data_IF_378184393204
#
_entry.id   IF_378184393204
#
_cell.length_a   1.000
_cell.length_b   1.000
_cell.length_c   1.000
_cell.angle_alpha   90.00
_cell.angle_beta   90.00
_cell.angle_gamma   90.00
#
_symmetry.space_group_name_H-M   'P 1'
#
loop_
_entity.id
_entity.type
_entity.pdbx_description
1 polymer ?
#
# COMPACT_ATOMS: atom_id res chain seq x y z
N UNK A 1 13.96 -3.15 17.73
CA UNK A 1 13.50 -4.36 16.93
C UNK A 1 13.28 -3.99 15.81
N UNK A 2 12.34 -2.81 15.47
CA UNK A 2 11.94 -3.10 14.30
C UNK A 2 12.83 -2.52 12.93
N UNK A 3 13.98 -1.75 13.39
CA UNK A 3 14.91 -1.43 12.58
C UNK A 3 15.37 -2.72 12.16
N UNK A 4 16.20 -3.41 12.99
CA UNK A 4 16.72 -5.31 13.43
C UNK A 4 16.06 -5.69 11.91
N UNK A 5 14.43 -6.14 12.49
CA UNK A 5 13.99 -6.92 11.27
C UNK A 5 13.80 -6.67 9.93
N UNK A 6 13.77 -5.13 9.44
CA UNK A 6 14.45 -4.30 8.02
C UNK A 6 15.91 -4.20 7.86
N UNK A 7 16.52 -4.80 8.50
CA UNK A 7 18.22 -4.70 7.86
C UNK A 7 18.07 -6.79 7.71
N UNK A 8 17.68 -7.55 8.50
CA UNK A 8 18.00 -8.90 8.68
C UNK A 8 17.08 -9.52 6.73
N UNK A 9 15.53 -8.67 6.89
CA UNK A 9 15.52 -8.90 5.27
C UNK A 9 16.05 -8.44 4.09
N UNK A 10 17.04 -7.03 4.35
CA UNK A 10 17.23 -6.40 3.34
C UNK A 10 18.42 -7.39 2.98
N UNK A 11 19.19 -8.15 4.15
CA UNK A 11 20.32 -8.98 4.16
C UNK A 11 19.52 -10.12 2.97
N UNK A 12 18.39 -11.18 3.77
CA UNK A 12 17.70 -11.85 2.88
C UNK A 12 17.50 -12.21 1.79
N UNK A 13 17.35 -10.46 1.15
CA UNK A 13 16.94 -10.45 -0.47
C UNK A 13 17.84 -9.64 -1.33
N UNK A 14 19.15 -8.80 -0.81
CA UNK A 14 19.71 -8.67 -1.74
C UNK A 14 21.19 -9.64 -1.86
N UNK A 15 21.13 -10.16 -3.36
CA UNK A 15 21.82 -10.82 -4.02
C UNK A 15 23.03 -9.86 -4.69
N UNK A 16 23.38 -8.94 -3.96
CA UNK A 16 24.79 -8.16 -4.50
C UNK A 16 24.98 -7.42 -2.86
N UNK A 17 26.39 -7.35 -2.95
CA UNK A 17 27.36 -7.12 -1.88
C UNK A 17 27.14 -5.39 -1.11
N UNK A 18 26.26 -5.05 -2.37
CA UNK A 18 26.04 -3.70 -0.86
C UNK A 18 24.34 -3.20 -1.30
N UNK A 19 23.80 -3.00 -0.19
CA UNK A 19 22.23 -2.55 0.13
C UNK A 19 21.97 -1.45 -0.24
N UNK A 20 21.67 -0.87 -1.29
CA UNK A 20 21.02 0.85 -1.31
C UNK A 20 19.26 1.21 -0.86
N UNK A 21 19.36 2.34 -0.72
CA UNK A 21 18.45 2.93 -0.11
C UNK A 21 16.94 2.30 -0.43
N UNK A 22 17.28 1.93 -2.13
CA UNK A 22 15.68 1.53 -2.78
C UNK A 22 15.38 -0.13 -2.72
N UNK A 23 16.30 -0.84 -1.99
CA UNK A 23 16.31 -2.47 -1.37
C UNK A 23 16.12 -2.42 0.11
N UNK A 24 15.70 -1.38 0.64
CA UNK A 24 15.32 -1.15 2.37
C UNK A 24 13.90 -0.67 1.67
N UNK A 25 12.98 -2.18 2.59
CA UNK A 25 11.58 -2.50 2.46
C UNK A 25 11.09 -1.34 3.19
N UNK A 26 11.21 0.02 3.09
CA UNK A 26 10.37 0.79 4.12
C UNK A 26 9.55 1.91 3.72
N UNK A 27 8.31 1.76 4.10
CA UNK A 27 7.72 2.64 4.25
C UNK A 27 6.99 4.19 2.81
N UNK A 28 8.31 4.63 3.18
CA UNK A 28 8.72 5.57 2.46
C UNK A 28 10.06 6.24 1.72
N UNK A 29 10.70 5.60 0.91
CA UNK A 29 11.90 5.43 0.38
C UNK A 29 12.03 5.34 -1.02
N UNK A 30 11.65 7.23 -1.10
CA UNK A 30 12.30 7.28 -2.70
C UNK A 30 10.80 7.70 -4.02
N UNK A 31 10.50 8.88 -3.55
CA UNK A 31 9.93 9.70 -4.61
C UNK A 31 10.27 9.21 -5.98
N UNK A 32 10.68 7.97 -6.80
CA UNK A 32 11.15 8.02 -8.25
C UNK A 32 9.85 7.14 -9.00
N UNK A 33 9.48 8.20 -9.61
CA UNK A 33 7.84 7.60 -11.06
C UNK A 33 8.02 6.31 -11.21
N UNK A 34 9.20 5.53 -11.59
CA UNK A 34 9.46 4.48 -12.73
C UNK A 34 9.24 3.65 -11.75
N UNK A 35 9.72 3.17 -10.48
CA UNK A 35 10.18 2.29 -9.65
C UNK A 35 8.52 1.98 -8.53
N UNK A 36 7.59 2.96 -8.21
CA UNK A 36 6.74 3.17 -7.71
C UNK A 36 5.79 1.97 -7.63
N UNK A 37 5.21 1.59 -8.67
CA UNK A 37 4.50 0.82 -9.07
C UNK A 37 5.23 -0.70 -8.96
N UNK A 38 5.52 -1.03 -9.18
CA UNK A 38 6.26 -2.28 -8.63
C UNK A 38 7.01 -2.18 -7.75
N UNK A 39 7.08 -1.64 -6.49
CA UNK A 39 7.70 -1.47 -5.43
C UNK A 39 6.22 -1.71 -4.25
N UNK A 40 4.90 -0.71 -5.14
CA UNK A 40 3.75 -0.99 -4.36
C UNK A 40 3.08 -2.37 -4.62
N UNK A 41 3.48 -2.96 -5.14
CA UNK A 41 3.07 -4.81 -5.47
C UNK A 41 3.90 -5.26 -4.79
N UNK A 42 5.12 -5.14 -4.58
CA UNK A 42 6.18 -6.01 -4.55
C UNK A 42 6.03 -6.06 -3.04
N UNK A 43 6.02 -4.70 -1.93
CA UNK A 43 5.41 -4.71 -0.85
C UNK A 43 4.47 -5.56 -0.54
N UNK A 44 3.22 -5.26 -1.49
CA UNK A 44 2.07 -5.83 -1.17
C UNK A 44 2.02 -7.48 -1.27
N UNK A 45 2.96 -8.22 -2.37
CA UNK A 45 3.29 -9.58 -2.40
C UNK A 45 4.09 -10.17 -1.06
N UNK A 46 4.47 -9.49 -0.67
CA UNK A 46 5.99 -9.64 0.73
C UNK A 46 5.37 -9.66 2.29
N UNK A 47 4.20 -8.51 2.20
CA UNK A 47 3.31 -8.63 2.90
C UNK A 47 2.34 -9.67 3.04
N UNK A 48 2.34 -10.65 2.06
CA UNK A 48 0.92 -11.58 1.54
C UNK A 48 -0.35 -10.77 1.83
N UNK A 49 -0.72 -9.70 1.25
CA UNK A 49 -1.91 -8.81 1.05
C UNK A 49 -3.03 -9.83 0.37
N UNK A 50 -4.21 -9.52 0.60
CA UNK A 50 -5.32 -9.66 -0.27
C UNK A 50 -5.36 -8.84 -1.15
N UNK A 51 -6.34 -9.34 -2.05
CA UNK A 51 -6.58 -8.44 -2.95
C UNK A 51 -7.67 -7.73 -2.66
N UNK A 52 -8.38 -7.91 -1.42
CA UNK A 52 -9.18 -7.36 -0.99
C UNK A 52 -8.50 -6.35 -0.42
N UNK A 53 -7.42 -6.39 0.50
CA UNK A 53 -6.83 -5.19 1.53
C UNK A 53 -5.89 -4.25 0.41
N UNK A 54 -4.93 -5.08 -0.73
CA UNK A 54 -4.67 -4.01 -1.77
C UNK A 54 -5.38 -3.29 -2.05
N UNK A 55 -6.85 -3.93 -2.69
CA UNK A 55 -7.66 -2.67 -3.44
C UNK A 55 -8.03 -1.61 -2.45
N UNK A 56 -8.27 -1.86 -1.26
CA UNK A 56 -8.46 -1.15 -0.28
C UNK A 56 -7.74 -0.20 -0.07
N UNK A 57 -6.44 -0.32 0.22
CA UNK A 57 -5.16 0.80 0.22
C UNK A 57 -5.82 1.97 -0.75
N UNK A 58 -5.44 1.34 -2.38
CA UNK A 58 -5.97 1.94 -3.47
C UNK A 58 -7.04 2.55 -3.40
N UNK A 59 -7.95 2.32 -3.34
CA UNK A 59 -9.17 2.89 -2.71
C UNK A 59 -8.91 4.43 -1.56
N UNK A 60 -8.71 4.37 -0.52
CA UNK A 60 -8.14 5.02 0.13
C UNK A 60 -7.22 6.27 -0.78
N UNK A 61 -6.25 5.72 -1.61
CA UNK A 61 -5.41 7.00 -2.30
C UNK A 61 -5.82 7.66 -3.53
N UNK A 62 -6.87 7.33 -4.08
CA UNK A 62 -7.87 7.82 -4.86
C UNK A 62 -8.50 8.91 -3.97
N UNK A 63 -8.97 8.20 -2.97
CA UNK A 63 -10.00 9.21 -2.30
C UNK A 63 -9.57 10.06 -1.68
N UNK A 64 -8.28 10.16 -1.22
CA UNK A 64 -6.93 11.01 -0.60
C UNK A 64 -6.74 11.81 -2.10
N UNK A 65 -6.67 11.75 -3.34
CA UNK A 65 -6.14 12.58 -4.24
C UNK A 65 -7.17 13.14 -5.17
N UNK A 66 -8.49 12.49 -4.60
CA UNK A 66 -10.04 13.34 -5.06
C UNK A 66 -10.58 14.25 -4.09
N UNK A 67 -9.92 14.41 -3.14
CA UNK A 67 -9.97 15.34 -1.62
C UNK A 67 -11.40 14.98 -1.04
N UNK A 68 -11.48 13.53 -1.14
CA UNK A 68 -12.74 13.05 -0.79
C UNK A 68 -13.87 12.75 -1.05
N UNK A 69 -14.00 13.19 -2.69
CA UNK A 69 -15.14 13.54 -3.60
C UNK A 69 -15.18 11.81 -4.00
N UNK A 70 -16.30 11.08 -3.32
CA UNK A 70 -16.64 9.91 -3.40
C UNK A 70 -17.14 9.39 -5.39
N UNK A 71 -17.50 10.50 -6.22
CA UNK A 71 -18.64 10.42 -7.09
C UNK A 71 -16.96 10.21 -8.08
N UNK A 72 -16.21 11.23 -8.29
CA UNK A 72 -15.07 11.04 -8.90
C UNK A 72 -13.92 9.72 -8.49
N UNK A 73 -14.34 9.51 -7.27
CA UNK A 73 -13.25 8.24 -7.02
C UNK A 73 -13.77 6.94 -7.42
N UNK A 74 -15.03 6.71 -7.43
CA UNK A 74 -15.77 5.88 -7.99
C UNK A 74 -15.49 5.45 -9.95
N UNK A 75 -15.42 6.84 -10.07
CA UNK A 75 -15.39 7.01 -11.93
C UNK A 75 -13.78 6.76 -11.94
N UNK A 76 -12.62 7.11 -11.65
CA UNK A 76 -11.50 7.04 -11.73
C UNK A 76 -11.18 5.62 -11.24
N UNK A 77 -11.68 5.20 -10.37
CA UNK A 77 -11.89 3.10 -9.75
C UNK A 77 -12.47 2.71 -11.12
N UNK A 78 -13.11 2.79 -11.73
CA UNK A 78 -14.41 2.36 -12.61
C UNK A 78 -15.19 1.16 -11.96
N UNK A 79 -15.83 1.66 -10.91
CA UNK A 79 -16.43 0.75 -9.92
C UNK A 79 -17.90 1.48 -9.58
N UNK A 80 -18.57 0.73 -9.48
CA UNK A 80 -20.07 1.44 -8.99
C UNK A 80 -19.72 2.25 -7.49
N UNK A 81 -20.25 3.36 -7.13
CA UNK A 81 -20.33 4.02 -6.08
C UNK A 81 -21.03 3.53 -4.93
N UNK A 82 -21.87 2.33 -5.12
CA UNK A 82 -22.56 1.63 -3.92
C UNK A 82 -21.13 0.19 -3.62
N UNK A 83 -20.37 -0.31 -4.34
CA UNK A 83 -19.20 -0.87 -4.17
C UNK A 83 -17.91 -0.46 -3.62
N UNK A 84 -17.83 1.17 -3.93
CA UNK A 84 -17.00 2.10 -3.28
C UNK A 84 -17.27 2.48 -1.42
N UNK A 85 -19.03 2.46 -1.75
CA UNK A 85 -18.97 2.62 0.16
C UNK A 85 -18.98 1.23 0.74
N UNK A 86 -19.26 0.24 -0.01
CA UNK A 86 -18.97 -0.92 0.90
C UNK A 86 -17.43 -1.47 1.20
N UNK A 87 -16.79 -1.07 0.45
CA UNK A 87 -15.47 -1.39 0.89
C UNK A 87 -14.57 -0.35 1.31
N UNK A 88 -15.06 0.79 1.50
CA UNK A 88 -14.46 2.38 2.63
C UNK A 88 -15.01 1.95 3.57
N UNK A 89 -16.32 1.84 4.02
CA UNK A 89 -16.86 1.61 5.69
C UNK A 89 -16.08 0.07 6.15
N UNK A 90 -15.27 -0.78 5.46
CA UNK A 90 -14.92 -2.04 6.31
C UNK A 90 -13.68 -1.85 6.47
N UNK A 91 -12.79 -1.10 5.64
CA UNK A 91 -11.36 -0.71 5.90
C UNK A 91 -11.27 0.49 6.78
N UNK A 92 -12.16 1.19 7.36
CA UNK A 92 -12.21 1.65 8.51
C UNK A 92 -12.34 1.10 9.81
N UNK A 93 -13.55 0.46 9.39
CA UNK A 93 -13.63 -0.84 10.39
C UNK A 93 -12.81 -1.59 11.20
N UNK A 94 -11.89 -2.07 10.04
CA UNK A 94 -11.18 -2.98 10.32
C UNK A 94 -9.56 -2.11 11.03
N UNK A 95 -9.21 -0.89 10.39
CA UNK A 95 -8.12 -0.10 11.08
C UNK A 95 -8.31 0.25 12.88
N UNK A 96 -9.52 0.80 12.88
CA UNK A 96 -9.75 1.21 14.24
C UNK A 96 -10.14 0.09 15.20
N UNK A 97 -10.30 -1.51 14.62
CA UNK A 97 -10.04 -2.41 15.52
C UNK A 97 -8.43 -3.15 15.81
N UNK A 98 -7.57 -2.39 15.04
CA UNK A 98 -6.20 -2.84 15.22
C UNK A 98 -5.71 -2.22 15.87
N UNK A 99 -6.14 -0.84 16.12
CA UNK A 99 -5.31 0.32 16.81
C UNK A 99 -6.15 0.67 18.27
N UNK A 100 -6.75 -0.45 18.51
CA UNK A 100 -7.30 -1.12 20.30
C UNK A 100 -6.78 -1.79 20.94
#
# INVERSE_FOLDING_TARGET
RELENVIERSLALCERAVIEAEDLPLPNAGRNGATSELSLLRGAAEQRMTLHELGDRYIEEILRQTGGNKMRAAEILGINRRTLYRRGDRSRARAESEAS
#
